data_IF_813080853262
#
_entry.id   IF_813080853262
#
_cell.length_a   1.000
_cell.length_b   1.000
_cell.length_c   1.000
_cell.angle_alpha   90.00
_cell.angle_beta   90.00
_cell.angle_gamma   90.00
#
_symmetry.space_group_name_H-M   'P 1'
#
loop_
_entity.id
_entity.type
_entity.pdbx_description
1 polymer ?
#
# COMPACT_ATOMS: atom_id res chain seq x y z
N UNK A 1 -18.17 -13.19 -5.37
CA UNK A 1 -18.91 -12.33 -6.29
C UNK A 1 -18.47 -11.10 -5.54
N UNK A 2 -16.73 -10.65 -5.86
CA UNK A 2 -16.39 -9.13 -5.32
C UNK A 2 -16.61 -7.72 -6.02
N UNK A 3 -17.02 -6.97 -5.75
CA UNK A 3 -17.64 -5.65 -6.47
C UNK A 3 -16.45 -4.53 -5.97
N UNK A 4 -16.37 -3.41 -7.24
CA UNK A 4 -15.00 -2.62 -7.54
C UNK A 4 -15.08 -1.21 -7.59
N UNK A 5 -13.73 -0.73 -7.10
CA UNK A 5 -13.25 0.78 -7.68
C UNK A 5 -13.41 1.65 -8.35
N UNK A 6 -14.39 1.61 -9.11
CA UNK A 6 -14.91 2.51 -10.07
C UNK A 6 -14.95 3.80 -10.43
N UNK A 7 -14.17 4.52 -9.70
CA UNK A 7 -14.23 5.90 -9.73
C UNK A 7 -15.13 6.52 -10.63
N UNK A 8 -16.32 7.28 -10.11
CA UNK A 8 -16.81 7.94 -11.18
C UNK A 8 -18.54 6.82 -11.18
N UNK A 9 -18.39 5.90 -10.90
CA UNK A 9 -19.43 4.58 -11.16
C UNK A 9 -19.16 3.87 -9.85
N UNK A 10 -19.02 4.26 -8.68
CA UNK A 10 -17.81 3.04 -8.30
C UNK A 10 -17.77 2.55 -6.83
N UNK A 11 -17.44 1.58 -6.01
CA UNK A 11 -17.86 0.54 -5.07
C UNK A 11 -16.75 0.04 -4.95
N UNK A 12 -15.32 0.67 -3.98
CA UNK A 12 -14.48 -0.32 -3.87
C UNK A 12 -14.29 -0.60 -2.56
N UNK A 13 -14.92 -2.12 -2.39
CA UNK A 13 -14.85 -3.28 -1.42
C UNK A 13 -13.34 -3.17 -0.85
N UNK A 14 -12.89 -2.93 0.00
CA UNK A 14 -11.40 -2.86 0.68
C UNK A 14 -11.82 -4.16 1.14
N UNK A 15 -10.20 -4.47 0.94
CA UNK A 15 -10.07 -6.42 1.56
C UNK A 15 -9.80 -5.53 3.10
N UNK A 16 -10.17 -7.09 3.82
CA UNK A 16 -10.40 -7.31 4.93
C UNK A 16 -8.67 -7.55 4.76
N UNK A 17 -7.66 -7.00 5.72
CA UNK A 17 -6.25 -6.94 6.06
C UNK A 17 -5.98 -7.88 7.24
N UNK A 18 -5.43 -8.63 7.10
CA UNK A 18 -4.80 -9.30 8.74
C UNK A 18 -3.15 -9.05 8.69
N UNK A 19 -3.24 -7.96 9.50
CA UNK A 19 -1.50 -7.79 9.97
C UNK A 19 -1.23 -9.10 10.74
N UNK A 20 -0.18 -9.56 10.08
CA UNK A 20 0.99 -10.79 10.58
C UNK A 20 0.84 -11.61 9.05
N UNK A 21 2.14 -11.71 8.78
CA UNK A 21 2.42 -12.64 7.72
C UNK A 21 1.72 -12.70 6.52
N UNK A 22 2.05 -12.02 5.28
CA UNK A 22 1.04 -12.27 4.03
C UNK A 22 0.43 -13.62 3.40
N UNK A 23 0.82 -14.60 3.75
CA UNK A 23 0.25 -16.07 3.48
C UNK A 23 -0.82 -16.76 4.68
N UNK A 24 -0.97 -16.36 5.22
CA UNK A 24 -2.08 -17.09 6.15
C UNK A 24 -3.56 -15.72 6.88
N UNK A 25 -4.55 -16.37 6.54
CA UNK A 25 -5.68 -15.90 6.79
C UNK A 25 -5.86 -16.09 8.69
N UNK A 26 -5.77 -15.09 9.22
CA UNK A 26 -5.82 -14.94 10.93
C UNK A 26 -6.84 -15.39 11.63
N UNK A 27 -7.81 -16.36 10.98
CA UNK A 27 -9.29 -17.05 11.18
C UNK A 27 -9.88 -17.95 10.60
N UNK A 28 -9.83 -19.43 11.12
CA UNK A 28 -10.71 -19.82 10.05
C UNK A 28 -12.22 -19.55 9.45
N UNK A 29 -12.68 -18.25 10.67
CA UNK A 29 -14.43 -17.47 10.21
C UNK A 29 -14.19 -16.07 10.04
N UNK A 30 -13.92 -15.68 8.91
CA UNK A 30 -14.34 -14.25 9.25
C UNK A 30 -15.41 -13.60 10.40
N UNK A 31 -15.29 -12.17 10.89
CA UNK A 31 -16.08 -11.86 11.70
C UNK A 31 -17.35 -10.98 11.16
N UNK A 32 -18.07 -12.26 11.10
CA UNK A 32 -19.57 -12.19 10.43
C UNK A 32 -20.46 -11.19 11.66
N UNK A 33 -20.80 -10.26 11.30
CA UNK A 33 -22.00 -9.53 11.86
C UNK A 33 -23.67 -10.01 11.94
N UNK A 34 -23.56 -10.59 12.91
CA UNK A 34 -25.25 -11.34 13.10
C UNK A 34 -25.63 -10.16 13.09
N UNK A 35 -26.78 -9.58 12.59
CA UNK A 35 -27.89 -8.59 12.46
C UNK A 35 -28.96 -8.80 13.93
N UNK A 36 -29.39 -9.78 13.91
CA UNK A 36 -30.18 -10.29 15.26
C UNK A 36 -29.24 -10.97 16.58
N UNK A 37 -29.45 -10.45 16.77
CA UNK A 37 -28.84 -10.79 18.64
C UNK A 37 -29.98 -11.84 19.17
N UNK A 38 -29.00 -13.07 19.90
CA UNK A 38 -30.27 -14.02 19.99
C UNK A 38 -30.65 -13.49 20.84
N UNK A 39 -31.78 -12.70 21.58
CA UNK A 39 -32.90 -13.24 22.40
C UNK A 39 -34.03 -13.83 21.49
N UNK A 40 -33.54 -15.37 22.51
CA UNK A 40 -34.20 -15.39 23.87
C UNK A 40 -33.53 -16.89 24.16
N UNK A 41 -32.69 -16.61 25.77
CA UNK A 41 -32.21 -17.58 26.75
C UNK A 41 -33.26 -18.60 27.36
N UNK A 42 -34.55 -18.12 26.93
CA UNK A 42 -36.17 -18.65 27.54
C UNK A 42 -36.88 -18.05 26.56
N UNK A 43 -37.54 -18.57 25.43
CA UNK A 43 -39.00 -18.94 25.02
C UNK A 43 -39.54 -19.75 24.16
N UNK A 44 -39.50 -20.89 24.11
CA UNK A 44 -40.23 -22.29 23.39
C UNK A 44 -41.36 -21.54 21.89
N UNK A 45 -40.94 -21.25 21.33
CA UNK A 45 -41.13 -21.10 20.40
C UNK A 45 -40.24 -22.36 18.40
N UNK A 46 -40.60 -22.76 18.26
CA UNK A 46 -39.98 -23.60 17.09
C UNK A 46 -39.81 -22.93 16.04
N UNK A 47 -39.98 -21.62 15.41
CA UNK A 47 -39.35 -21.26 14.53
C UNK A 47 -38.04 -22.31 13.86
N UNK A 48 -38.33 -22.90 12.41
CA UNK A 48 -37.96 -23.82 11.94
C UNK A 48 -36.77 -22.20 10.95
N UNK A 49 -36.18 -21.46 11.33
CA UNK A 49 -35.42 -20.74 10.31
C UNK A 49 -34.25 -21.37 9.50
N UNK A 50 -34.90 -21.70 8.23
CA UNK A 50 -34.60 -22.50 7.07
C UNK A 50 -33.74 -21.22 6.80
N UNK A 51 -32.08 -22.18 6.69
CA UNK A 51 -30.96 -21.70 6.43
C UNK A 51 -30.99 -22.28 4.71
N UNK A 52 -31.70 -20.92 4.17
CA UNK A 52 -32.30 -21.88 2.45
C UNK A 52 -31.34 -20.81 1.27
N UNK A 53 -30.52 -20.06 1.95
CA UNK A 53 -29.53 -19.71 1.10
C UNK A 53 -28.17 -19.85 1.22
N UNK A 54 -27.31 -20.45 1.07
CA UNK A 54 -25.90 -20.79 0.92
C UNK A 54 -25.11 -19.80 0.05
N UNK A 55 -25.94 -18.46 -0.44
CA UNK A 55 -25.31 -17.29 -1.12
C UNK A 55 -25.54 -16.21 0.13
N UNK A 56 -26.02 -16.25 1.04
CA UNK A 56 -25.83 -15.26 1.92
C UNK A 56 -24.42 -14.57 2.83
N UNK A 57 -23.49 -14.24 1.76
CA UNK A 57 -22.37 -13.48 1.94
C UNK A 57 -23.12 -12.68 3.49
N UNK A 58 -22.91 -12.67 4.23
CA UNK A 58 -23.08 -11.67 5.70
C UNK A 58 -22.20 -10.49 4.96
N UNK A 59 -22.80 -9.38 4.95
CA UNK A 59 -22.17 -8.05 5.05
C UNK A 59 -21.13 -7.68 5.91
N UNK A 60 -20.17 -7.18 5.56
CA UNK A 60 -18.67 -7.33 6.10
C UNK A 60 -18.84 -5.91 7.61
N UNK A 61 -18.69 -6.62 8.55
CA UNK A 61 -18.51 -6.15 9.75
C UNK A 61 -17.99 -4.52 9.88
N UNK A 62 -17.24 -4.32 9.06
CA UNK A 62 -16.96 -2.77 8.59
C UNK A 62 -17.12 -2.58 7.41
N UNK A 63 -16.89 -1.27 7.33
CA UNK A 63 -16.97 -0.94 5.39
C UNK A 63 -15.91 0.31 5.53
N UNK A 64 -14.99 0.59 5.14
CA UNK A 64 -13.89 1.98 4.83
C UNK A 64 -14.58 2.70 3.54
N UNK A 65 -15.44 3.88 3.54
CA UNK A 65 -15.62 4.45 2.59
C UNK A 65 -15.01 5.19 2.52
N UNK A 66 -13.85 5.69 1.24
CA UNK A 66 -13.17 6.26 0.49
C UNK A 66 -13.52 7.21 -0.24
N UNK A 67 -13.97 8.80 0.38
CA UNK A 67 -14.42 10.02 -0.49
C UNK A 67 -12.97 10.19 -1.17
N UNK A 68 -13.07 10.36 -2.95
CA UNK A 68 -11.56 11.28 -2.68
C UNK A 68 -12.16 12.48 -3.68
N UNK A 69 -13.71 12.93 -3.53
CA UNK A 69 -14.28 14.31 -3.44
C UNK A 69 -14.37 15.09 -2.83
N UNK A 70 -14.17 14.73 -1.82
CA UNK A 70 -13.89 15.43 -0.01
C UNK A 70 -12.45 15.88 -0.73
N UNK A 71 -13.28 17.53 0.13
CA UNK A 71 -11.76 18.50 -0.25
C UNK A 71 -10.95 18.03 0.37
N UNK A 72 -9.61 18.47 0.10
CA UNK A 72 -8.35 18.48 0.30
C UNK A 72 -8.40 18.71 2.66
N UNK A 73 -7.99 17.50 2.94
CA UNK A 73 -8.21 17.18 3.81
C UNK A 73 -7.33 17.75 4.98
N UNK A 74 -5.99 18.54 4.45
CA UNK A 74 -5.09 19.31 4.51
C UNK A 74 -5.33 20.61 3.33
N UNK A 75 -5.92 21.47 3.38
CA UNK A 75 -6.07 22.52 2.50
C UNK A 75 -4.75 23.06 1.72
N UNK A 76 -4.17 23.57 3.09
CA UNK A 76 -2.67 24.63 3.02
C UNK A 76 -1.81 23.86 2.29
N UNK A 77 -1.74 22.57 2.35
CA UNK A 77 -0.42 21.49 2.11
C UNK A 77 0.13 22.17 0.88
N UNK A 78 1.37 22.15 1.37
CA UNK A 78 2.45 22.05 0.25
C UNK A 78 2.63 20.97 -1.17
N UNK A 79 2.35 21.71 -2.26
CA UNK A 79 2.38 20.84 -3.62
C UNK A 79 4.16 19.52 -3.14
N UNK A 80 3.65 18.73 -3.95
CA UNK A 80 4.69 17.60 -3.18
C UNK A 80 5.58 18.08 -5.14
N UNK A 81 7.14 17.98 -5.01
CA UNK A 81 7.74 18.67 -5.57
C UNK A 81 7.80 16.98 -7.26
N UNK A 82 8.13 15.75 -6.17
CA UNK A 82 9.07 14.87 -6.43
C UNK A 82 8.77 13.73 -5.93
N UNK A 83 9.49 12.58 -6.37
CA UNK A 83 10.15 11.55 -5.04
C UNK A 83 11.32 11.06 -5.79
N UNK A 84 11.95 10.36 -5.50
CA UNK A 84 13.48 10.35 -5.97
C UNK A 84 14.60 8.94 -4.96
N UNK A 85 16.01 8.71 -5.02
CA UNK A 85 16.41 8.16 -4.22
C UNK A 85 17.96 9.39 -3.92
N UNK A 86 19.09 8.74 -3.35
CA UNK A 86 20.11 9.14 -3.14
C UNK A 86 21.43 8.90 -4.34
N UNK A 87 21.97 9.63 -4.60
CA UNK A 87 22.79 9.36 -5.00
C UNK A 87 24.35 9.34 -4.56
N UNK A 88 24.49 8.43 -4.07
CA UNK A 88 25.78 8.70 -3.05
C UNK A 88 27.32 7.67 -3.45
N UNK A 89 28.42 7.50 -3.26
CA UNK A 89 29.40 6.68 -3.77
C UNK A 89 29.60 5.48 -3.67
N UNK A 90 29.03 5.10 -2.69
CA UNK A 90 28.35 3.37 -3.08
C UNK A 90 27.51 2.79 -4.08
N UNK A 91 26.30 3.81 -4.28
CA UNK A 91 25.21 3.70 -5.25
C UNK A 91 26.10 3.78 -6.92
N UNK A 92 26.83 4.95 -7.02
CA UNK A 92 27.50 5.24 -8.13
C UNK A 92 28.53 4.10 -8.57
N UNK A 93 29.01 3.47 -7.48
CA UNK A 93 29.90 2.12 -7.16
C UNK A 93 29.49 1.10 -8.06
N UNK A 94 28.34 0.60 -7.03
CA UNK A 94 27.34 -0.29 -7.11
C UNK A 94 26.77 -0.45 -8.67
N UNK A 95 26.58 0.89 -9.18
CA UNK A 95 25.91 0.89 -10.50
C UNK A 95 27.04 1.09 -11.72
N UNK A 96 28.66 1.42 -11.27
CA UNK A 96 29.67 1.04 -12.30
C UNK A 96 29.73 -0.33 -12.84
N UNK A 97 29.52 -1.26 -11.52
CA UNK A 97 29.77 -2.66 -11.69
C UNK A 97 28.59 -3.62 -12.60
N UNK A 98 27.60 -2.84 -13.12
CA UNK A 98 26.66 -3.74 -13.85
C UNK A 98 27.04 -3.74 -15.51
N UNK A 99 26.45 -4.67 -15.99
CA UNK A 99 26.97 -4.51 -17.53
C UNK A 99 26.52 -3.33 -18.53
N UNK A 100 26.45 -3.33 -19.39
CA UNK A 100 25.51 -1.89 -20.13
C UNK A 100 24.34 -1.79 -20.57
N UNK A 101 23.82 -3.27 -20.32
CA UNK A 101 22.16 -3.47 -20.65
C UNK A 101 21.71 -3.17 -19.07
N UNK A 102 22.52 -3.76 -17.86
CA UNK A 102 22.01 -4.04 -16.44
C UNK A 102 21.64 -2.05 -16.17
N UNK A 103 23.17 -0.94 -16.73
CA UNK A 103 23.22 0.13 -16.39
C UNK A 103 21.94 0.68 -17.28
N UNK A 104 21.09 0.48 -18.53
CA UNK A 104 20.49 0.76 -19.07
C UNK A 104 19.30 0.24 -18.50
N UNK A 105 19.37 -0.75 -17.96
CA UNK A 105 17.70 -1.40 -17.59
C UNK A 105 17.33 -0.44 -15.85
N UNK A 106 18.51 -0.45 -15.16
CA UNK A 106 18.38 0.09 -13.75
C UNK A 106 17.54 1.63 -13.95
N UNK A 107 18.27 2.73 -14.99
CA UNK A 107 18.04 3.66 -15.34
C UNK A 107 16.59 3.95 -15.97
N UNK A 108 16.25 3.09 -17.15
CA UNK A 108 14.81 2.40 -17.10
C UNK A 108 13.78 2.67 -16.08
N UNK A 109 14.31 1.63 -15.63
CA UNK A 109 13.35 1.35 -13.84
C UNK A 109 12.95 2.38 -12.81
N UNK A 110 14.07 3.01 -12.63
CA UNK A 110 14.14 4.23 -11.41
C UNK A 110 13.78 5.74 -11.98
N UNK A 111 14.13 5.97 -13.46
CA UNK A 111 14.23 7.41 -13.93
C UNK A 111 13.10 6.76 -15.14
N UNK A 112 13.18 5.91 -16.11
CA UNK A 112 12.03 5.70 -17.36
C UNK A 112 10.47 6.01 -17.14
N UNK A 113 9.60 6.51 -18.05
CA UNK A 113 8.19 6.85 -17.78
C UNK A 113 7.86 5.53 -17.87
N UNK A 114 8.25 4.46 -18.17
CA UNK A 114 7.88 3.32 -17.70
C UNK A 114 8.41 2.18 -16.48
N UNK A 115 8.89 3.19 -15.26
CA UNK A 115 9.21 2.58 -14.55
C UNK A 115 9.05 3.29 -13.57
N UNK A 116 9.35 3.40 -11.96
CA UNK A 116 9.17 4.26 -10.93
C UNK A 116 9.12 5.52 -10.82
N UNK A 117 9.40 6.35 -12.07
CA UNK A 117 9.31 7.92 -12.68
C UNK A 117 9.66 8.78 -11.38
N UNK A 118 11.19 8.15 -11.02
CA UNK A 118 11.86 9.35 -10.35
C UNK A 118 12.11 10.49 -10.48
N UNK A 119 11.93 11.85 -9.87
CA UNK A 119 12.07 12.74 -10.21
C UNK A 119 12.63 14.13 -9.65
N UNK A 120 13.20 13.24 -8.61
CA UNK A 120 14.35 14.08 -8.05
C UNK A 120 15.60 13.46 -7.57
N UNK A 121 16.31 13.70 -7.07
CA UNK A 121 17.64 13.18 -6.19
C UNK A 121 18.11 14.10 -5.28
N UNK A 122 19.26 13.28 -4.20
CA UNK A 122 19.84 14.02 -3.27
C UNK A 122 21.05 13.61 -3.58
N UNK A 123 22.26 14.41 -3.83
CA UNK A 123 23.35 14.38 -3.74
C UNK A 123 24.17 14.88 -2.49
N UNK A 124 25.03 13.83 -1.71
CA UNK A 124 25.55 14.17 -0.46
C UNK A 124 27.27 15.48 -1.19
N UNK A 125 27.32 16.55 -0.41
CA UNK A 125 28.72 17.13 -0.58
C UNK A 125 29.67 16.22 0.09
N UNK A 126 31.25 16.72 -0.29
CA UNK A 126 31.99 15.67 0.61
C UNK A 126 31.88 14.38 0.60
N UNK A 127 32.15 13.48 1.60
CA UNK A 127 31.67 11.95 2.00
C UNK A 127 30.86 12.03 2.74
N UNK A 128 30.34 10.86 2.42
CA UNK A 128 29.04 10.18 3.51
C UNK A 128 29.28 9.38 3.96
N UNK A 129 28.84 8.35 5.35
CA UNK A 129 28.38 7.26 5.51
C UNK A 129 28.36 6.17 4.43
N UNK A 130 28.16 6.38 3.44
CA UNK A 130 27.97 5.48 1.83
C UNK A 130 29.26 6.21 1.18
N UNK A 131 30.44 6.42 1.45
CA UNK A 131 31.59 6.45 0.93
C UNK A 131 32.83 5.22 1.47
N UNK A 132 33.99 5.32 0.53
CA UNK A 132 34.92 4.35 0.50
C UNK A 132 35.66 5.05 1.95
N UNK A 133 35.90 6.27 2.21
CA UNK A 133 36.78 6.22 3.09
C UNK A 133 35.96 8.01 3.31
N UNK A 134 36.30 8.74 4.18
CA UNK A 134 36.17 10.02 4.44
C UNK A 134 36.93 11.03 3.36
N UNK A 135 36.55 12.29 3.25
CA UNK A 135 37.14 12.69 2.35
C UNK A 135 36.25 14.14 2.28
N UNK A 136 37.03 15.41 2.10
CA UNK A 136 35.96 16.73 1.76
C UNK A 136 36.79 17.48 1.04
N UNK A 137 36.40 18.45 0.10
CA UNK A 137 36.98 19.18 -1.27
C UNK A 137 37.65 20.31 -0.59
N UNK A 138 38.09 20.63 0.54
CA UNK A 138 38.79 21.44 1.66
C UNK A 138 39.67 20.84 2.28
N UNK A 139 41.03 20.00 1.34
CA UNK A 139 41.87 19.47 2.01
C UNK A 139 43.63 19.49 2.12
N UNK A 140 44.11 20.89 2.41
CA UNK A 140 45.24 21.34 2.56
C UNK A 140 45.55 21.58 3.58
#
# INVERSE_FOLDING_TARGET
PVNAYRHNNARVKVLQTSLGEPSVHWGEVPCVYYGRRMTTLFDGDQGHGEFDDPAEYVAPSAQINVDFDAGAVFPNRKKIYGFGGAFTEATALNYNTLPPEGKTTFMRLLFGKDGLGYSLGRVHMNSCDFSVKSYSFDET
#
